data_IF_346797163979
#
_entry.id   IF_346797163979
#
_cell.length_a   1.000
_cell.length_b   1.000
_cell.length_c   1.000
_cell.angle_alpha   90.00
_cell.angle_beta   90.00
_cell.angle_gamma   90.00
#
_symmetry.space_group_name_H-M   'P 1'
#
loop_
_entity.id
_entity.type
_entity.pdbx_description
1 polymer ?
#
# COMPACT_ATOMS: atom_id res chain seq x y z
N UNK A 1 2.71 22.31 -1.97
CA UNK A 1 2.12 23.85 -1.49
C UNK A 1 2.94 23.92 -0.12
N UNK A 2 3.41 25.53 -0.11
CA UNK A 2 4.23 26.01 0.62
C UNK A 2 3.48 27.02 1.76
N UNK A 3 3.38 26.58 3.08
CA UNK A 3 2.35 27.26 3.99
C UNK A 3 2.53 28.20 4.79
N UNK A 4 4.26 28.06 4.61
CA UNK A 4 5.06 28.96 5.12
C UNK A 4 6.21 29.08 4.89
N UNK A 5 7.46 29.13 5.17
CA UNK A 5 9.15 29.36 5.31
C UNK A 5 9.52 27.91 5.98
N UNK A 6 8.30 27.41 6.97
CA UNK A 6 8.79 26.11 7.61
C UNK A 6 7.75 25.13 6.96
N UNK A 7 7.02 25.30 6.54
CA UNK A 7 5.54 23.81 6.32
C UNK A 7 5.44 24.15 5.13
N UNK A 8 5.53 22.63 4.90
CA UNK A 8 5.24 22.34 3.47
C UNK A 8 4.66 21.20 3.24
N UNK A 9 3.26 21.38 2.42
CA UNK A 9 2.26 20.12 2.42
C UNK A 9 2.54 19.95 0.92
N UNK A 10 2.30 18.51 1.06
CA UNK A 10 2.53 17.61 -0.47
C UNK A 10 1.07 16.66 -0.33
N UNK A 11 -0.02 16.93 -1.05
CA UNK A 11 -1.11 16.09 -0.76
C UNK A 11 -1.13 15.28 -2.58
N UNK A 12 -1.43 14.69 -2.40
CA UNK A 12 -1.92 13.49 -3.80
C UNK A 12 -3.12 12.31 -3.68
N UNK A 13 -4.01 12.79 -4.58
CA UNK A 13 -5.02 11.84 -4.36
C UNK A 13 -5.37 11.48 -5.60
N UNK A 14 -5.45 9.87 -5.76
CA UNK A 14 -6.41 9.06 -7.10
C UNK A 14 -7.82 8.76 -6.95
N UNK A 15 -8.30 9.24 -7.72
CA UNK A 15 -10.05 8.35 -7.94
C UNK A 15 -9.98 7.78 -9.17
N UNK A 16 -10.29 6.27 -9.30
CA UNK A 16 -10.64 5.64 -10.42
C UNK A 16 -11.93 4.47 -10.11
N UNK A 17 -11.96 4.01 -11.36
CA UNK A 17 -12.91 3.33 -11.72
C UNK A 17 -12.49 2.51 -12.78
N UNK A 18 -12.04 0.72 -11.71
CA UNK A 18 -11.36 -0.15 -12.97
C UNK A 18 -12.60 -1.44 -12.74
N UNK A 19 -13.22 -1.43 -14.02
CA UNK A 19 -13.90 -2.36 -14.11
C UNK A 19 -13.55 -3.54 -15.46
N UNK A 20 -14.06 -4.99 -15.48
CA UNK A 20 -13.90 -5.77 -16.28
C UNK A 20 -15.75 -5.56 -16.59
N UNK A 21 -15.70 -5.15 -18.32
CA UNK A 21 -17.28 -5.78 -18.30
C UNK A 21 -17.60 -7.02 -19.11
N UNK A 22 -18.98 -7.08 -18.69
CA UNK A 22 -19.25 -8.63 -19.24
C UNK A 22 -18.33 -9.93 -18.88
N UNK A 23 -17.85 -9.98 -17.52
CA UNK A 23 -16.57 -10.78 -17.23
C UNK A 23 -17.58 -11.88 -17.12
N UNK A 24 -17.20 -13.07 -18.16
CA UNK A 24 -17.43 -14.58 -18.16
C UNK A 24 -16.64 -15.01 -17.08
N UNK A 25 -17.35 -15.80 -15.88
CA UNK A 25 -16.10 -16.84 -14.81
C UNK A 25 -16.24 -18.46 -15.22
N UNK A 26 -15.84 -19.42 -14.90
CA UNK A 26 -16.26 -20.44 -15.07
C UNK A 26 -16.65 -21.14 -13.39
N UNK A 27 -17.57 -21.55 -13.09
CA UNK A 27 -17.75 -21.56 -11.77
C UNK A 27 -18.81 -22.99 -11.83
N UNK A 28 -18.37 -24.44 -11.30
CA UNK A 28 -19.09 -25.68 -11.07
C UNK A 28 -19.26 -26.19 -12.65
N UNK A 29 -18.14 -26.38 -13.39
CA UNK A 29 -18.57 -26.57 -14.56
C UNK A 29 -19.31 -25.87 -15.89
N UNK A 30 -19.84 -24.91 -15.42
CA UNK A 30 -20.88 -23.54 -15.46
C UNK A 30 -20.19 -22.22 -16.25
N UNK A 31 -20.19 -21.89 -17.38
CA UNK A 31 -19.92 -20.54 -17.70
C UNK A 31 -21.22 -19.38 -17.28
N UNK A 32 -20.64 -18.54 -16.74
CA UNK A 32 -21.53 -17.50 -15.88
C UNK A 32 -21.05 -15.98 -16.46
N UNK A 33 -21.53 -15.33 -16.76
CA UNK A 33 -21.47 -14.09 -16.94
C UNK A 33 -21.86 -12.89 -15.54
N UNK A 34 -21.03 -12.46 -15.15
CA UNK A 34 -21.00 -12.00 -13.97
C UNK A 34 -21.14 -10.08 -14.14
N UNK A 35 -21.18 -9.83 -15.25
CA UNK A 35 -21.51 -8.49 -15.58
C UNK A 35 -20.15 -7.24 -14.99
N UNK A 36 -20.54 -6.57 -14.53
CA UNK A 36 -19.37 -5.53 -14.06
C UNK A 36 -18.57 -6.10 -13.07
N UNK A 37 -17.02 -6.42 -13.63
CA UNK A 37 -16.73 -6.39 -11.44
C UNK A 37 -15.09 -5.90 -11.46
N UNK A 38 -14.88 -5.76 -10.11
CA UNK A 38 -13.53 -4.83 -10.09
C UNK A 38 -12.39 -5.36 -10.98
N UNK A 39 -11.37 -5.05 -11.22
CA UNK A 39 -10.18 -5.23 -11.77
C UNK A 39 -9.30 -6.14 -10.20
N UNK A 40 -8.88 -6.74 -10.42
CA UNK A 40 -7.34 -7.13 -9.46
C UNK A 40 -6.63 -6.03 -9.40
N UNK A 41 -6.23 -6.46 -7.72
CA UNK A 41 -5.87 -4.98 -7.45
C UNK A 41 -5.40 -3.56 -7.94
N UNK A 42 -7.08 -2.91 -7.74
CA UNK A 42 -7.13 -1.79 -8.45
C UNK A 42 -8.14 -1.02 -7.57
N UNK A 43 -7.46 -0.82 -6.70
CA UNK A 43 -8.64 0.03 -5.35
C UNK A 43 -8.74 1.44 -6.51
N UNK A 44 -10.21 1.95 -5.73
CA UNK A 44 -10.59 2.89 -6.23
C UNK A 44 -10.44 4.01 -5.61
N UNK A 45 -9.35 4.29 -4.56
CA UNK A 45 -9.47 5.71 -3.69
C UNK A 45 -7.96 5.55 -3.00
N UNK A 46 -7.04 6.04 -3.20
CA UNK A 46 -5.76 6.08 -2.80
C UNK A 46 -5.70 7.58 -2.64
N UNK A 47 -4.85 7.82 -1.29
CA UNK A 47 -4.79 9.07 -0.71
C UNK A 47 -3.10 8.96 -0.21
N UNK A 48 -2.43 10.14 -0.52
CA UNK A 48 -1.24 10.58 0.17
C UNK A 48 -1.08 11.91 0.54
N UNK A 49 -0.41 12.21 1.49
CA UNK A 49 0.11 13.28 1.90
C UNK A 49 1.76 13.10 2.57
N UNK A 50 2.43 14.07 2.59
CA UNK A 50 3.30 14.70 3.21
C UNK A 50 3.13 16.22 3.83
N UNK A 51 3.60 16.31 5.16
CA UNK A 51 3.62 17.60 6.11
C UNK A 51 5.32 17.66 6.03
N UNK A 52 5.64 18.34 5.82
CA UNK A 52 7.25 18.82 6.09
C UNK A 52 7.12 19.79 6.46
N UNK A 53 8.30 19.58 8.19
CA UNK A 53 8.33 20.78 8.74
C UNK A 53 10.00 20.88 8.98
N UNK A 54 10.52 22.12 8.86
CA UNK A 54 11.66 22.85 8.33
C UNK A 54 11.88 23.65 9.22
N UNK A 55 12.29 22.92 10.81
CA UNK A 55 12.83 24.00 12.09
C UNK A 55 13.61 24.76 11.68
N UNK A 56 15.00 24.36 11.60
CA UNK A 56 16.46 24.93 11.13
C UNK A 56 16.63 24.57 10.55
N UNK A 57 17.85 25.75 9.61
CA UNK A 57 18.38 25.13 8.26
C UNK A 57 18.97 23.76 8.22
N UNK A 58 18.92 22.89 6.87
CA UNK A 58 19.22 21.75 6.91
C UNK A 58 19.02 21.02 7.77
N UNK A 59 17.42 21.14 8.38
CA UNK A 59 16.94 20.12 8.81
C UNK A 59 15.07 19.94 8.51
N UNK A 60 15.16 18.87 8.24
CA UNK A 60 13.43 18.63 7.91
C UNK A 60 13.15 17.17 8.90
N UNK A 61 11.98 17.73 9.09
CA UNK A 61 11.10 16.46 9.51
C UNK A 61 9.80 16.02 8.84
N UNK A 62 9.65 15.02 8.20
CA UNK A 62 8.35 14.66 7.45
C UNK A 62 7.33 13.80 7.97
N UNK A 63 6.08 13.96 7.96
CA UNK A 63 4.87 13.59 8.59
C UNK A 63 4.54 12.54 7.00
N UNK A 64 4.26 11.28 6.90
CA UNK A 64 4.40 10.72 5.60
C UNK A 64 2.74 10.05 5.59
N UNK A 65 1.75 9.95 5.44
CA UNK A 65 0.48 9.22 5.57
C UNK A 65 -0.22 9.26 3.79
N UNK A 66 -0.79 7.87 4.12
CA UNK A 66 -1.19 6.68 3.22
C UNK A 66 -2.11 5.94 3.05
N UNK A 67 -3.44 6.54 2.72
CA UNK A 67 -4.94 5.29 2.65
C UNK A 67 -5.04 4.77 1.32
N UNK A 68 -4.95 3.35 1.34
CA UNK A 68 -5.62 2.73 0.38
C UNK A 68 -6.90 2.34 0.12
N UNK A 69 -7.86 2.31 -0.88
CA UNK A 69 -9.30 1.49 -0.31
C UNK A 69 -9.19 0.21 -0.96
N UNK A 70 -10.19 -0.51 -0.32
CA UNK A 70 -10.63 -1.90 -0.73
C UNK A 70 -10.42 -2.16 -2.24
N UNK A 71 -9.37 -2.97 -2.21
CA UNK A 71 -9.13 -4.03 -3.54
C UNK A 71 -9.69 -5.49 -3.38
N UNK A 72 -9.82 -5.87 -4.20
CA UNK A 72 -10.03 -7.66 -4.66
C UNK A 72 -8.40 -8.41 -5.69
N UNK A 73 -8.12 -9.03 -4.92
CA UNK A 73 -7.05 -9.85 -5.71
C UNK A 73 -7.36 -10.63 -6.75
N UNK A 74 -8.64 -11.07 -7.20
CA UNK A 74 -9.09 -12.04 -8.45
C UNK A 74 -9.99 -11.15 -8.86
N UNK A 75 -10.42 -11.11 -10.09
CA UNK A 75 -11.83 -10.27 -10.82
C UNK A 75 -12.88 -10.98 -10.80
N UNK A 76 -13.37 -11.86 -9.87
CA UNK A 76 -14.73 -12.27 -9.23
C UNK A 76 -15.36 -11.63 -8.40
N UNK A 77 -14.98 -10.68 -7.90
CA UNK A 77 -15.64 -9.58 -6.65
C UNK A 77 -15.82 -10.70 -5.73
N UNK A 78 -15.11 -11.97 -5.50
CA UNK A 78 -15.42 -12.68 -3.82
C UNK A 78 -14.87 -11.75 -2.76
N UNK A 79 -15.68 -12.29 -2.10
CA UNK A 79 -15.37 -11.90 -0.60
C UNK A 79 -13.75 -12.05 0.07
N UNK A 80 -13.28 -13.89 -0.55
CA UNK A 80 -12.52 -14.49 0.19
C UNK A 80 -11.12 -13.87 -0.74
N UNK A 81 -11.56 -13.13 -1.76
CA UNK A 81 -10.12 -12.42 -2.54
C UNK A 81 -9.90 -11.17 -2.38
N UNK A 82 -10.75 -10.33 -1.16
CA UNK A 82 -10.55 -8.77 -0.89
C UNK A 82 -9.58 -8.75 0.47
N UNK A 83 -9.06 -7.47 -0.06
CA UNK A 83 -7.95 -6.90 0.46
C UNK A 83 -8.83 -5.73 1.35
N UNK A 84 -9.00 -5.59 2.72
CA UNK A 84 -9.41 -4.69 3.33
C UNK A 84 -8.62 -3.03 3.15
N UNK A 85 -9.13 -1.84 3.14
CA UNK A 85 -8.66 -0.97 3.34
C UNK A 85 -7.82 -0.63 4.33
N UNK A 86 -6.91 0.53 4.13
CA UNK A 86 -5.81 0.57 5.44
C UNK A 86 -5.16 1.89 5.22
N UNK A 87 -5.04 2.15 5.90
CA UNK A 87 -4.35 3.88 6.51
C UNK A 87 -2.65 3.69 7.38
N UNK A 88 -1.78 4.30 6.69
CA UNK A 88 -0.31 3.92 7.16
C UNK A 88 0.64 4.97 7.16
N UNK A 89 1.33 5.22 8.22
CA UNK A 89 2.14 6.99 8.88
C UNK A 89 3.52 6.47 9.33
N UNK A 90 4.08 7.40 8.08
CA UNK A 90 5.81 7.25 8.67
C UNK A 90 5.92 8.68 8.70
N UNK A 91 7.42 8.64 9.48
CA UNK A 91 7.79 9.98 9.99
C UNK A 91 9.67 10.19 10.28
N UNK A 92 9.92 10.64 9.00
CA UNK A 92 11.25 10.91 8.64
C UNK A 92 11.81 12.10 9.33
N UNK A 93 12.92 11.86 9.47
CA UNK A 93 13.76 13.02 9.76
C UNK A 93 15.22 12.66 8.67
N UNK A 94 15.55 14.36 8.86
CA UNK A 94 17.12 14.37 8.29
C UNK A 94 17.53 15.53 8.90
N UNK A 95 18.89 15.65 9.34
CA UNK A 95 19.91 16.88 9.30
C UNK A 95 21.18 16.77 9.37
N UNK A 96 21.40 18.03 8.14
CA UNK A 96 22.63 18.21 7.87
C UNK A 96 23.74 19.15 8.43
N UNK A 97 24.87 18.72 9.21
CA UNK A 97 25.13 19.69 9.86
C UNK A 97 27.19 19.52 9.43
N UNK A 98 27.59 21.29 9.05
CA UNK A 98 28.86 21.56 8.13
C UNK A 98 29.90 20.85 9.78
N UNK A 99 30.89 20.28 9.68
CA UNK A 99 31.97 20.29 10.09
C UNK A 99 33.16 21.08 9.58
N UNK A 100 34.00 21.76 10.39
CA UNK A 100 35.16 22.54 9.77
C UNK A 100 36.52 21.45 10.13
N UNK A 101 36.46 20.48 9.76
CA UNK A 101 37.24 19.21 9.86
C UNK A 101 37.71 18.42 8.65
N UNK A 102 37.72 17.17 9.12
CA UNK A 102 38.22 16.49 7.93
C UNK A 102 37.06 15.92 6.66
N UNK A 103 35.82 16.12 7.39
CA UNK A 103 34.76 16.28 6.69
C UNK A 103 33.68 17.10 6.49
N UNK A 104 33.67 17.75 5.19
CA UNK A 104 32.57 18.94 4.55
C UNK A 104 31.40 18.93 5.68
N UNK A 105 30.43 18.29 5.52
CA UNK A 105 29.13 17.88 6.40
C UNK A 105 28.38 16.19 6.76
N UNK A 106 28.58 16.21 7.66
CA UNK A 106 27.80 14.91 8.39
C UNK A 106 26.07 15.25 8.05
N UNK A 107 25.57 14.01 7.23
CA UNK A 107 23.63 13.91 7.83
C UNK A 107 23.46 12.53 8.18
N UNK A 108 22.67 13.20 9.54
CA UNK A 108 22.06 12.19 9.81
C UNK A 108 20.93 11.71 9.35
N UNK A 109 20.08 10.33 9.09
CA UNK A 109 18.86 10.48 8.39
C UNK A 109 17.82 9.44 9.62
N UNK A 110 16.41 9.51 9.56
CA UNK A 110 16.19 8.21 10.43
C UNK A 110 15.00 8.34 9.58
N UNK A 111 14.01 7.10 9.74
CA UNK A 111 12.76 6.92 9.20
C UNK A 111 12.49 6.02 10.29
N UNK A 112 11.05 5.83 10.75
CA UNK A 112 10.03 5.56 11.42
C UNK A 112 8.82 4.74 10.46
N UNK A 113 8.67 3.76 9.84
CA UNK A 113 7.68 3.33 9.63
C UNK A 113 6.50 2.69 10.31
N UNK A 114 5.66 3.17 9.67
CA UNK A 114 4.21 2.37 10.08
C UNK A 114 3.83 3.16 11.36
N UNK A 115 4.16 4.09 12.18
CA UNK A 115 4.32 4.92 13.55
C UNK A 115 3.31 4.43 14.36
N UNK A 116 2.77 4.24 14.15
CA UNK A 116 0.98 3.29 14.83
C UNK A 116 0.62 2.07 14.94
N UNK A 117 1.55 1.27 14.24
CA UNK A 117 1.78 -0.23 14.37
C UNK A 117 0.65 -1.11 14.31
N UNK A 118 -0.16 -0.41 13.11
CA UNK A 118 -1.46 -0.60 12.30
C UNK A 118 -0.98 -1.78 11.49
N UNK A 119 -1.86 -3.05 11.82
CA UNK A 119 -1.79 -4.60 11.12
C UNK A 119 -2.72 -4.23 9.85
N UNK A 120 -1.90 -4.72 8.62
CA UNK A 120 -2.59 -4.43 7.83
C UNK A 120 -1.76 -5.66 6.42
N UNK A 121 -2.82 -6.12 5.31
CA UNK A 121 -2.18 -6.67 4.16
C UNK A 121 -2.47 -5.77 2.87
N UNK A 122 -1.32 -5.73 1.99
CA UNK A 122 -1.12 -4.44 1.33
C UNK A 122 -1.41 -5.77 -0.02
N UNK A 123 -1.36 -7.00 -0.13
CA UNK A 123 -1.07 -8.09 -1.08
C UNK A 123 -1.49 -9.31 -0.50
N UNK A 124 -1.66 -10.10 -1.60
CA UNK A 124 -1.86 -11.51 -1.39
C UNK A 124 -2.15 -12.34 -3.00
N UNK A 125 -2.77 -13.70 -2.61
CA UNK A 125 -2.83 -14.19 -3.77
C UNK A 125 -4.11 -14.43 -3.63
N UNK A 126 -5.10 -14.96 -4.69
CA UNK A 126 -6.28 -15.41 -4.84
C UNK A 126 -6.43 -16.45 -6.04
N UNK A 127 -6.67 -17.65 -5.47
CA UNK A 127 -6.71 -18.83 -6.96
C UNK A 127 -8.26 -20.00 -7.11
N UNK A 128 -8.68 -20.33 -8.02
CA UNK A 128 -10.00 -21.19 -8.07
C UNK A 128 -9.40 -22.35 -8.71
N UNK A 129 -9.94 -23.54 -8.20
CA UNK A 129 -9.79 -25.02 -8.59
C UNK A 129 -10.74 -25.56 -8.78
N UNK A 130 -11.33 -26.31 -9.44
CA UNK A 130 -12.39 -27.20 -9.86
C UNK A 130 -12.14 -28.57 -8.91
N UNK A 131 -13.00 -29.24 -8.56
CA UNK A 131 -12.98 -30.93 -8.01
C UNK A 131 -14.04 -31.62 -8.40
N UNK A 132 -13.78 -32.37 -9.17
CA UNK A 132 -15.10 -33.28 -9.95
C UNK A 132 -15.30 -34.56 -8.67
N UNK A 133 -16.28 -35.01 -8.22
CA UNK A 133 -16.86 -35.87 -8.00
C UNK A 133 -16.64 -37.40 -8.77
N UNK A 134 -15.72 -38.13 -8.35
CA UNK A 134 -15.22 -39.67 -8.62
C UNK A 134 -16.83 -39.86 -9.36
N UNK A 135 -17.70 -39.91 -8.48
CA UNK A 135 -18.83 -41.05 -8.33
C UNK A 135 -20.12 -40.54 -9.05
N UNK A 136 -20.31 -38.50 -9.32
CA UNK A 136 -21.55 -38.30 -9.28
C UNK A 136 -21.48 -37.46 -11.17
N UNK A 137 -19.80 -37.18 -10.85
CA UNK A 137 -18.98 -35.89 -12.12
C UNK A 137 -19.59 -34.38 -11.98
N UNK A 138 -20.11 -34.58 -10.99
CA UNK A 138 -20.36 -32.86 -10.10
C UNK A 138 -18.93 -32.29 -10.06
N UNK A 139 -19.08 -31.19 -10.83
CA UNK A 139 -17.72 -30.33 -10.59
C UNK A 139 -18.24 -29.00 -9.31
N UNK A 140 -17.27 -28.81 -8.21
CA UNK A 140 -17.49 -27.52 -7.77
C UNK A 140 -16.34 -27.18 -7.83
N UNK A 141 -16.36 -25.99 -7.73
CA UNK A 141 -15.22 -24.71 -8.11
C UNK A 141 -15.49 -24.22 -6.39
N UNK A 142 -13.72 -24.37 -5.92
CA UNK A 142 -13.31 -24.14 -4.41
C UNK A 142 -12.29 -22.44 -4.55
N UNK A 143 -12.71 -21.46 -3.94
CA UNK A 143 -11.35 -20.36 -3.95
C UNK A 143 -10.74 -20.69 -2.53
N UNK A 144 -9.45 -20.29 -3.29
CA UNK A 144 -8.46 -20.12 -2.01
C UNK A 144 -7.68 -19.10 -1.72
N UNK A 145 -7.22 -18.42 -0.68
CA UNK A 145 -6.85 -17.06 -0.70
C UNK A 145 -5.60 -17.21 0.38
N UNK A 146 -4.68 -16.26 -0.13
CA UNK A 146 -3.52 -16.08 1.19
C UNK A 146 -3.47 -14.67 1.28
N UNK A 147 -2.63 -14.36 1.77
CA UNK A 147 -2.86 -12.81 2.70
C UNK A 147 -1.31 -12.50 2.77
N UNK A 148 -0.43 -11.39 2.82
CA UNK A 148 0.75 -11.00 3.10
C UNK A 148 0.80 -9.60 4.00
N UNK A 149 1.19 -9.94 5.29
CA UNK A 149 0.71 -8.78 6.15
C UNK A 149 2.28 -7.95 5.91
N UNK A 150 2.21 -6.73 6.41
CA UNK A 150 2.88 -5.75 6.27
C UNK A 150 3.52 -5.66 8.16
N UNK A 151 4.85 -5.40 7.34
CA UNK A 151 5.74 -5.35 8.55
C UNK A 151 4.95 -3.76 9.71
N UNK A 152 4.64 -4.06 10.99
CA UNK A 152 4.41 -3.51 11.75
C UNK A 152 5.15 -2.13 12.26
N UNK A 153 5.61 -1.19 13.16
CA UNK A 153 6.17 -0.52 13.61
C UNK A 153 7.92 -1.13 13.22
N UNK A 154 8.24 0.14 12.53
CA UNK A 154 9.88 -0.45 12.42
C UNK A 154 10.92 0.61 12.02
N UNK A 155 11.80 1.01 12.02
CA UNK A 155 12.55 1.99 12.05
C UNK A 155 14.07 1.74 11.32
N UNK A 156 14.58 2.66 10.38
CA UNK A 156 16.09 2.80 10.10
C UNK A 156 17.03 3.91 9.89
N UNK A 157 17.93 4.01 10.67
CA UNK A 157 18.91 5.55 10.90
C UNK A 157 20.15 4.69 9.54
N UNK A 158 20.30 6.26 9.14
CA UNK A 158 21.39 6.67 8.49
C UNK A 158 22.40 7.73 8.74
N UNK A 159 23.47 7.26 8.32
CA UNK A 159 24.42 8.26 8.25
C UNK A 159 25.79 8.67 7.01
N UNK A 160 25.48 9.76 6.70
CA UNK A 160 26.28 10.02 5.21
C UNK A 160 27.52 11.22 5.48
N UNK A 161 28.70 10.60 5.53
CA UNK A 161 29.78 11.25 5.49
C UNK A 161 30.32 12.48 4.36
N UNK A 162 30.51 13.43 4.27
CA UNK A 162 30.72 13.98 2.70
C UNK A 162 32.10 14.33 3.15
N UNK A 163 33.15 14.50 2.23
CA UNK A 163 34.56 14.35 2.47
C UNK A 163 34.72 15.93 1.38
#
# INVERSE_FOLDING_TARGET
VYLSDKWILRPNATFSTNKNVDFIFERDGVFENLGETDISFSPNVIVANAVTFLPIKNMQISFLSKFVGEQYMGNIDSKNSKLESYAVNDLSFSYEFKLKSVFKSVLITGLVNNIFDYEYESNGYFYTYDDEDATSGDITTYEGAGYYPQAGINFLAGLTLLF
#
